data_IF_615238494428
#
_entry.id   IF_615238494428
#
_cell.length_a   1.000
_cell.length_b   1.000
_cell.length_c   1.000
_cell.angle_alpha   90.00
_cell.angle_beta   90.00
_cell.angle_gamma   90.00
#
_symmetry.space_group_name_H-M   'P 1'
#
loop_
_entity.id
_entity.type
_entity.pdbx_description
1 polymer ?
#
# COMPACT_ATOMS: atom_id res chain seq x y z
N UNK A 1 -14.37 -35.16 -19.23
CA UNK A 1 -13.39 -34.80 -19.93
C UNK A 1 -12.32 -34.57 -18.50
N UNK A 2 -11.50 -35.75 -17.99
CA UNK A 2 -10.63 -35.44 -16.94
C UNK A 2 -9.54 -34.68 -17.21
N UNK A 3 -9.59 -33.13 -16.42
CA UNK A 3 -8.32 -32.83 -15.90
C UNK A 3 -8.22 -32.37 -14.62
N UNK A 4 -7.00 -31.85 -14.39
CA UNK A 4 -6.53 -31.67 -12.99
C UNK A 4 -6.91 -32.95 -12.25
N UNK A 5 -5.56 -33.90 -12.31
CA UNK A 5 -5.16 -34.43 -11.09
C UNK A 5 -3.34 -34.25 -11.41
N UNK A 6 -2.78 -33.35 -11.13
CA UNK A 6 -1.22 -33.18 -10.80
C UNK A 6 -1.27 -32.18 -9.09
N UNK A 7 -1.10 -33.33 -8.18
CA UNK A 7 -0.32 -32.36 -7.09
C UNK A 7 0.53 -31.56 -7.30
N UNK A 8 0.68 -30.20 -7.42
CA UNK A 8 2.10 -29.13 -6.97
C UNK A 8 1.91 -28.73 -5.40
N UNK A 9 2.61 -29.29 -4.87
CA UNK A 9 3.25 -29.31 -3.82
C UNK A 9 3.96 -28.23 -3.59
N UNK A 10 3.30 -26.76 -3.40
CA UNK A 10 4.04 -25.67 -3.19
C UNK A 10 2.50 -24.38 -2.45
N UNK A 11 2.93 -23.76 -1.63
CA UNK A 11 2.21 -23.16 -0.48
C UNK A 11 1.17 -22.44 -1.43
N UNK A 12 -0.26 -22.96 -0.82
CA UNK A 12 -1.26 -22.48 -0.70
C UNK A 12 -0.96 -20.83 -0.96
N UNK A 13 -1.82 -20.17 -2.06
CA UNK A 13 -2.06 -18.54 -2.83
C UNK A 13 -3.89 -19.26 -2.00
N UNK A 14 -3.72 -18.74 -0.97
CA UNK A 14 -5.33 -18.78 -0.18
C UNK A 14 -6.26 -17.60 -0.84
N UNK A 15 -6.91 -17.84 -1.55
CA UNK A 15 -7.88 -17.88 -2.23
C UNK A 15 -8.70 -17.89 -0.94
N UNK A 16 -9.04 -16.94 0.15
CA UNK A 16 -9.62 -17.42 1.34
C UNK A 16 -11.23 -17.92 1.05
N UNK A 17 -11.16 -19.30 0.71
CA UNK A 17 -12.33 -20.15 1.07
C UNK A 17 -13.29 -20.17 0.03
N UNK A 18 -12.81 -19.79 -1.34
CA UNK A 18 -13.47 -20.01 -2.83
C UNK A 18 -12.96 -21.03 -3.34
N UNK A 19 -13.25 -22.02 -3.88
CA UNK A 19 -13.33 -22.54 -4.71
C UNK A 19 -13.64 -21.76 -6.40
N UNK A 20 -12.73 -21.80 -7.64
CA UNK A 20 -13.25 -20.53 -8.45
C UNK A 20 -14.64 -21.64 -8.87
N UNK A 21 -15.96 -20.76 -8.55
CA UNK A 21 -16.88 -20.98 -9.36
C UNK A 21 -17.63 -20.65 -10.53
N UNK A 22 -17.46 -22.03 -11.44
CA UNK A 22 -17.79 -21.46 -12.53
C UNK A 22 -19.59 -21.88 -13.29
N UNK A 23 -20.67 -20.47 -13.60
CA UNK A 23 -21.42 -20.41 -13.50
C UNK A 23 -21.60 -20.36 -15.28
N UNK A 24 -22.83 -20.81 -15.95
CA UNK A 24 -23.48 -20.89 -16.96
C UNK A 24 -24.44 -19.99 -17.23
N UNK A 25 -24.82 -18.77 -17.31
CA UNK A 25 -26.70 -17.88 -17.48
C UNK A 25 -26.50 -17.30 -18.75
N UNK A 26 -28.13 -16.79 -19.30
CA UNK A 26 -28.44 -16.75 -19.79
C UNK A 26 -28.28 -14.72 -19.85
N UNK A 27 -26.81 -14.12 -20.73
CA UNK A 27 -26.28 -13.31 -20.35
C UNK A 27 -27.39 -12.20 -20.99
N UNK A 28 -28.69 -12.68 -22.23
CA UNK A 28 -29.10 -12.10 -22.70
C UNK A 28 -30.26 -11.59 -22.11
N UNK A 29 -30.88 -12.23 -21.08
CA UNK A 29 -31.83 -11.89 -20.33
C UNK A 29 -31.51 -11.05 -19.15
N UNK A 30 -29.95 -11.61 -19.02
CA UNK A 30 -29.57 -10.34 -17.46
C UNK A 30 -29.05 -9.40 -18.01
N UNK A 31 -29.47 -8.53 -19.30
CA UNK A 31 -28.74 -7.57 -20.20
C UNK A 31 -27.26 -7.29 -19.83
N UNK A 32 -26.29 -8.79 -19.80
CA UNK A 32 -24.83 -8.74 -19.26
C UNK A 32 -24.46 -8.57 -20.93
N UNK A 33 -23.53 -7.96 -21.18
CA UNK A 33 -22.80 -8.22 -22.41
C UNK A 33 -21.48 -8.79 -22.44
N UNK A 34 -20.94 -8.83 -23.71
CA UNK A 34 -19.89 -10.46 -23.98
C UNK A 34 -20.13 -11.70 -23.65
N UNK A 35 -19.24 -12.66 -23.31
CA UNK A 35 -19.10 -13.49 -23.60
C UNK A 35 -18.64 -14.91 -21.83
N UNK A 36 -17.81 -13.40 -21.67
CA UNK A 36 -17.67 -13.62 -19.88
C UNK A 36 -17.10 -12.84 -19.03
N UNK A 37 -17.37 -13.36 -17.69
CA UNK A 37 -17.40 -12.40 -16.74
C UNK A 37 -16.96 -12.85 -15.36
N UNK A 38 -15.68 -12.70 -15.60
CA UNK A 38 -14.64 -12.96 -14.16
C UNK A 38 -14.99 -11.78 -12.78
N UNK A 39 -15.76 -12.09 -11.68
CA UNK A 39 -15.51 -11.60 -10.89
C UNK A 39 -14.16 -11.35 -9.95
N UNK A 40 -14.02 -10.17 -9.54
CA UNK A 40 -12.67 -9.77 -8.54
C UNK A 40 -12.28 -10.54 -7.28
N UNK A 41 -11.25 -10.85 -6.83
CA UNK A 41 -10.31 -11.66 -6.27
C UNK A 41 -11.54 -11.63 -5.01
N UNK A 42 -12.16 -11.02 -4.11
CA UNK A 42 -12.83 -10.85 -3.42
C UNK A 42 -14.27 -11.56 -3.49
N UNK A 43 -14.88 -11.91 -4.99
CA UNK A 43 -15.93 -12.52 -5.12
C UNK A 43 -15.82 -14.19 -5.77
N UNK A 44 -14.91 -14.13 -6.64
CA UNK A 44 -14.42 -15.40 -7.25
C UNK A 44 -15.11 -16.06 -7.95
N UNK A 45 -15.75 -15.41 -8.40
CA UNK A 45 -17.29 -16.16 -9.42
C UNK A 45 -16.74 -15.91 -10.72
N UNK A 46 -17.09 -17.08 -11.55
CA UNK A 46 -16.78 -17.01 -13.16
C UNK A 46 -18.08 -17.27 -13.59
N UNK A 47 -19.01 -16.17 -14.32
CA UNK A 47 -20.46 -16.23 -15.39
C UNK A 47 -19.75 -16.49 -17.37
N UNK A 48 -20.39 -17.45 -17.66
CA UNK A 48 -20.15 -17.64 -19.14
C UNK A 48 -21.78 -17.66 -19.74
N UNK A 49 -21.70 -17.25 -20.79
CA UNK A 49 -22.74 -16.94 -21.95
C UNK A 49 -23.26 -18.57 -22.10
N UNK A 50 -24.39 -19.27 -21.56
CA UNK A 50 -25.04 -20.17 -21.69
C UNK A 50 -25.42 -20.30 -23.39
N UNK A 51 -25.56 -19.20 -23.51
CA UNK A 51 -27.03 -19.07 -25.28
C UNK A 51 -25.38 -19.26 -26.71
N UNK A 52 -24.33 -19.31 -26.18
CA UNK A 52 -22.90 -18.99 -26.97
C UNK A 52 -22.52 -20.67 -27.37
N UNK A 53 -22.88 -21.31 -28.40
CA UNK A 53 -22.12 -23.06 -29.11
C UNK A 53 -21.23 -22.28 -29.10
N UNK A 54 -20.05 -23.01 -27.68
CA UNK A 54 -18.74 -23.06 -27.69
C UNK A 54 -17.89 -23.49 -28.57
N UNK A 55 -16.49 -23.43 -29.38
CA UNK A 55 -15.60 -24.06 -29.42
C UNK A 55 -14.71 -24.68 -28.32
N UNK A 56 -13.89 -25.09 -28.22
CA UNK A 56 -13.20 -25.29 -27.12
C UNK A 56 -11.96 -24.69 -27.08
N UNK A 57 -11.06 -23.98 -28.39
CA UNK A 57 -10.55 -23.22 -27.65
C UNK A 57 -10.89 -21.89 -27.90
N UNK A 58 -12.32 -21.56 -28.16
CA UNK A 58 -13.06 -20.16 -27.25
C UNK A 58 -13.42 -19.93 -26.20
N UNK A 59 -13.99 -21.29 -25.33
CA UNK A 59 -14.28 -21.63 -24.03
C UNK A 59 -12.89 -21.34 -23.46
N UNK A 60 -12.11 -21.76 -23.84
CA UNK A 60 -10.70 -21.88 -23.15
C UNK A 60 -10.20 -20.38 -22.86
N UNK A 61 -10.34 -19.58 -24.36
CA UNK A 61 -9.83 -18.48 -24.19
C UNK A 61 -10.35 -16.96 -23.38
N UNK A 62 -11.96 -17.25 -23.15
CA UNK A 62 -12.41 -16.43 -22.71
C UNK A 62 -12.10 -16.73 -21.08
N UNK A 63 -12.65 -17.95 -20.69
CA UNK A 63 -12.42 -18.78 -19.28
C UNK A 63 -10.92 -18.68 -18.74
N UNK A 64 -9.44 -18.30 -19.42
CA UNK A 64 -8.39 -17.70 -19.41
C UNK A 64 -8.71 -16.38 -19.08
N UNK A 65 -8.83 -15.29 -19.97
CA UNK A 65 -9.04 -14.28 -19.40
C UNK A 65 -10.09 -13.86 -18.35
N UNK A 66 -11.31 -14.36 -18.32
CA UNK A 66 -12.17 -14.17 -17.08
C UNK A 66 -11.72 -14.67 -15.46
N UNK A 67 -10.71 -15.54 -15.43
CA UNK A 67 -10.11 -15.93 -14.61
C UNK A 67 -8.69 -14.89 -13.88
N UNK A 68 -8.06 -14.51 -14.84
CA UNK A 68 -7.01 -13.07 -14.79
C UNK A 68 -8.10 -12.14 -13.95
N UNK A 69 -9.34 -12.10 -13.97
CA UNK A 69 -10.45 -10.98 -13.82
C UNK A 69 -10.28 -11.94 -12.02
N UNK A 70 -11.02 -12.27 -11.96
CA UNK A 70 -11.05 -12.89 -10.44
C UNK A 70 -9.60 -13.13 -9.83
N UNK A 71 -8.71 -13.22 -10.33
CA UNK A 71 -7.03 -13.08 -9.94
C UNK A 71 -6.58 -11.88 -9.79
N UNK A 72 -7.67 -10.59 -10.13
CA UNK A 72 -7.31 -8.93 -10.17
C UNK A 72 -6.39 -8.51 -10.76
N UNK A 73 -6.53 -9.32 -12.15
CA UNK A 73 -5.57 -8.63 -13.29
C UNK A 73 -6.83 -7.70 -14.20
N UNK A 74 -6.88 -6.62 -14.60
CA UNK A 74 -7.07 -5.36 -15.42
C UNK A 74 -6.84 -5.96 -16.96
N UNK A 75 -7.67 -5.44 -17.84
CA UNK A 75 -7.50 -5.18 -19.17
C UNK A 75 -5.76 -4.90 -19.86
N UNK A 76 -5.52 -5.89 -20.44
CA UNK A 76 -4.39 -5.25 -21.37
C UNK A 76 -4.62 -4.41 -22.60
N UNK A 77 -3.76 -3.27 -23.18
CA UNK A 77 -3.59 -2.45 -24.25
C UNK A 77 -2.88 -3.56 -25.61
N UNK A 78 -2.12 -4.27 -25.21
CA UNK A 78 -1.66 -5.12 -25.74
C UNK A 78 -2.26 -6.68 -26.54
N UNK A 79 -2.76 -6.10 -27.88
CA UNK A 79 -3.27 -7.08 -28.56
C UNK A 79 -2.90 -8.93 -28.58
N UNK A 80 -1.61 -8.98 -28.17
CA UNK A 80 -1.15 -10.39 -27.55
C UNK A 80 -1.42 -10.94 -26.59
N UNK A 81 -2.01 -10.09 -25.42
CA UNK A 81 -2.04 -10.93 -23.95
C UNK A 81 -3.69 -11.01 -23.92
N UNK A 82 -3.56 -12.42 -23.07
CA UNK A 82 -4.53 -13.57 -22.66
C UNK A 82 -5.74 -12.16 -21.81
N UNK A 83 -5.55 -11.19 -21.44
CA UNK A 83 -5.89 -10.13 -21.17
C UNK A 83 -6.39 -9.05 -22.26
N UNK A 84 -6.37 -8.92 -23.56
CA UNK A 84 -6.81 -8.18 -24.31
C UNK A 84 -8.24 -8.20 -24.54
N UNK A 85 -9.18 -7.07 -24.33
CA UNK A 85 -10.41 -7.61 -24.52
C UNK A 85 -11.40 -7.28 -25.51
N UNK A 86 -10.65 -7.25 -26.71
CA UNK A 86 -11.48 -6.56 -27.78
C UNK A 86 -10.91 -8.11 -28.87
N UNK A 87 -10.40 -9.07 -28.44
CA UNK A 87 -9.95 -10.04 -29.31
C UNK A 87 -11.52 -11.08 -30.16
N UNK A 88 -11.57 -10.41 -31.25
CA UNK A 88 -12.74 -11.10 -32.02
C UNK A 88 -12.64 -12.68 -32.79
N UNK A 89 -11.31 -13.42 -32.12
CA UNK A 89 -10.97 -14.25 -32.87
C UNK A 89 -9.76 -15.66 -31.69
N UNK A 90 -10.00 -14.73 -30.42
CA UNK A 90 -8.70 -15.33 -29.43
C UNK A 90 -7.33 -14.54 -30.26
N UNK A 91 -7.10 -13.98 -28.65
CA UNK A 91 -4.93 -14.86 -28.15
C UNK A 91 -5.53 -16.88 -29.36
N UNK A 92 -4.92 -17.00 -30.07
CA UNK A 92 -5.02 -18.75 -30.27
C UNK A 92 -3.57 -18.89 -29.43
N UNK A 93 -4.84 -19.78 -28.73
CA UNK A 93 -4.47 -20.20 -27.49
C UNK A 93 -2.60 -21.39 -27.75
N UNK A 94 -1.48 -20.56 -28.16
CA UNK A 94 -0.47 -21.54 -28.35
C UNK A 94 0.12 -22.01 -27.21
N UNK A 95 -0.79 -22.50 -26.37
CA UNK A 95 -0.38 -23.31 -25.01
C UNK A 95 0.40 -22.28 -23.89
N UNK A 96 0.64 -21.49 -24.26
CA UNK A 96 1.13 -20.89 -22.97
C UNK A 96 0.65 -19.30 -22.71
N UNK A 97 0.30 -18.91 -21.14
CA UNK A 97 0.35 -17.28 -20.71
C UNK A 97 1.11 -16.55 -21.11
N UNK A 98 0.96 -15.31 -22.04
CA UNK A 98 2.50 -14.23 -22.32
C UNK A 98 2.99 -13.66 -21.15
N UNK A 99 3.83 -13.29 -21.30
CA UNK A 99 5.34 -12.94 -20.27
C UNK A 99 4.30 -11.54 -19.56
N UNK A 100 3.84 -10.59 -20.16
CA UNK A 100 3.15 -9.66 -19.32
C UNK A 100 1.73 -10.36 -18.17
N UNK A 101 1.60 -10.97 -18.57
CA UNK A 101 0.17 -11.85 -17.86
C UNK A 101 1.10 -12.23 -16.71
N UNK A 102 2.10 -13.35 -17.10
CA UNK A 102 2.86 -13.60 -16.14
C UNK A 102 3.39 -12.92 -15.08
N UNK A 103 4.17 -11.56 -15.57
CA UNK A 103 4.56 -10.46 -14.78
C UNK A 103 3.97 -10.08 -13.38
N UNK A 104 2.39 -9.77 -14.56
CA UNK A 104 1.41 -9.36 -13.55
C UNK A 104 1.23 -10.24 -12.35
N UNK A 105 1.04 -11.84 -12.72
CA UNK A 105 0.86 -12.44 -11.22
C UNK A 105 1.56 -12.82 -10.75
N UNK A 106 3.26 -12.51 -11.05
CA UNK A 106 3.82 -12.86 -10.34
C UNK A 106 4.33 -11.46 -9.30
N UNK A 107 3.85 -10.36 -9.88
CA UNK A 107 4.08 -9.08 -9.09
C UNK A 107 2.92 -8.73 -8.14
N UNK A 108 1.38 -9.71 -7.83
CA UNK A 108 0.50 -9.81 -7.36
C UNK A 108 0.57 -10.87 -6.01
N UNK A 109 0.99 -12.37 -6.29
CA UNK A 109 1.13 -13.41 -5.89
C UNK A 109 2.18 -13.82 -5.54
N UNK A 110 3.62 -13.05 -6.18
CA UNK A 110 4.89 -14.04 -5.31
C UNK A 110 5.49 -13.45 -4.44
N UNK A 111 4.65 -13.56 -3.24
CA UNK A 111 4.61 -12.88 -2.04
C UNK A 111 5.62 -13.92 -1.26
N UNK A 112 7.03 -13.89 -0.85
CA UNK A 112 7.62 -14.58 -0.35
C UNK A 112 7.24 -15.21 1.08
N UNK A 113 7.22 -16.25 1.71
CA UNK A 113 6.94 -16.88 3.06
C UNK A 113 7.04 -16.01 4.25
N UNK A 114 6.09 -15.67 4.49
CA UNK A 114 6.17 -14.55 6.00
C UNK A 114 7.82 -15.15 6.73
N UNK A 115 8.19 -13.78 7.09
CA UNK A 115 8.71 -14.06 8.33
C UNK A 115 8.93 -13.69 9.84
N UNK A 116 8.83 -14.04 10.68
CA UNK A 116 8.28 -13.71 12.28
C UNK A 116 10.12 -12.90 12.23
N UNK A 117 9.99 -11.78 13.03
CA UNK A 117 11.43 -10.87 13.35
C UNK A 117 10.84 -11.28 15.13
N UNK A 118 11.18 -12.80 15.24
CA UNK A 118 11.37 -12.98 16.83
C UNK A 118 11.95 -12.36 18.43
N UNK A 119 13.19 -11.33 17.39
CA UNK A 119 13.74 -10.57 18.36
C UNK A 119 12.78 -9.22 19.08
N UNK A 120 11.67 -8.77 18.16
CA UNK A 120 11.12 -7.37 17.92
C UNK A 120 9.67 -7.54 18.19
N UNK A 121 9.33 -6.37 19.17
CA UNK A 121 7.58 -6.57 19.11
C UNK A 121 7.13 -4.68 19.02
N UNK A 122 5.74 -4.49 18.76
CA UNK A 122 5.45 -3.42 18.93
C UNK A 122 3.50 -3.28 19.01
N UNK A 123 3.44 -2.77 19.38
CA UNK A 123 2.21 -2.55 20.06
C UNK A 123 1.21 -2.00 18.55
N UNK A 124 1.90 -1.36 17.37
CA UNK A 124 1.46 -0.37 16.35
C UNK A 124 1.87 -1.62 15.51
N UNK A 125 1.91 -0.86 14.27
CA UNK A 125 2.11 -0.94 12.86
C UNK A 125 3.86 -0.48 12.98
N UNK A 126 4.91 -1.14 12.34
CA UNK A 126 6.03 -0.24 11.71
C UNK A 126 6.25 0.55 10.96
N UNK A 127 6.87 1.90 10.41
CA UNK A 127 7.03 2.36 9.19
C UNK A 127 8.17 1.91 8.55
N UNK A 128 8.26 1.80 7.32
CA UNK A 128 9.58 1.79 6.19
C UNK A 128 9.79 3.15 5.84
N UNK A 129 11.78 3.22 5.42
CA UNK A 129 11.87 4.20 4.54
C UNK A 129 12.65 3.49 3.73
N UNK A 130 12.87 3.65 2.83
CA UNK A 130 14.26 3.21 2.07
C UNK A 130 15.07 4.20 0.90
N UNK A 131 16.45 4.52 1.64
CA UNK A 131 17.02 5.36 0.73
C UNK A 131 18.21 4.54 -0.01
N UNK A 132 18.37 5.08 -1.57
CA UNK A 132 18.83 5.12 -2.18
C UNK A 132 20.02 6.25 -2.84
N UNK A 133 21.42 5.77 -2.61
CA UNK A 133 22.58 6.72 -2.68
C UNK A 133 23.50 6.21 -3.91
N UNK A 134 22.89 6.58 -5.04
CA UNK A 134 24.10 6.18 -6.13
C UNK A 134 25.14 6.45 -6.04
N UNK A 135 26.53 5.69 -6.41
CA UNK A 135 27.69 5.66 -6.43
C UNK A 135 28.39 5.42 -7.66
N UNK A 136 29.49 6.22 -9.04
CA UNK A 136 29.80 5.72 -9.68
C UNK A 136 31.06 4.93 -9.02
N UNK A 137 31.34 4.91 -8.11
CA UNK A 137 32.65 3.93 -7.98
C UNK A 137 31.87 2.65 -7.24
N UNK A 138 30.48 2.35 -7.23
CA UNK A 138 30.08 1.06 -7.15
C UNK A 138 29.66 0.58 -5.01
N UNK A 139 30.72 1.83 -4.85
CA UNK A 139 29.96 1.57 -3.19
C UNK A 139 28.29 2.64 -2.66
N UNK A 140 28.01 2.63 -4.10
CA UNK A 140 26.46 3.06 -3.55
C UNK A 140 26.00 2.52 -2.33
N UNK A 141 24.94 3.32 -1.14
CA UNK A 141 24.37 2.97 -0.24
C UNK A 141 22.63 2.06 -0.80
N UNK A 142 22.43 1.08 -0.72
CA UNK A 142 20.93 0.37 -0.74
C UNK A 142 20.57 -0.30 0.08
N UNK A 143 19.71 0.60 0.93
CA UNK A 143 19.60 -0.12 2.55
C UNK A 143 17.58 0.52 2.91
N UNK A 144 16.78 -0.52 3.29
CA UNK A 144 15.65 -0.13 4.55
C UNK A 144 15.90 -0.08 5.46
N UNK A 145 14.97 1.19 6.14
CA UNK A 145 15.08 1.24 7.64
C UNK A 145 13.71 1.18 7.84
N UNK A 146 13.16 0.60 9.00
CA UNK A 146 12.20 -0.19 10.30
C UNK A 146 12.21 1.06 11.30
N UNK A 147 11.08 1.83 11.71
CA UNK A 147 10.90 2.20 12.44
C UNK A 147 9.87 2.11 13.73
N UNK A 148 9.21 1.67 14.73
CA UNK A 148 8.08 0.95 15.78
C UNK A 148 8.31 1.73 16.74
N UNK A 149 7.02 1.30 17.63
CA UNK A 149 7.51 1.90 18.84
C UNK A 149 7.28 0.37 19.53
N UNK A 150 8.16 0.38 21.08
CA UNK A 150 8.03 -0.85 21.62
C UNK A 150 6.55 -1.13 21.94
N UNK A 151 6.87 -2.23 23.05
CA UNK A 151 5.49 -3.34 23.23
C UNK A 151 5.06 -3.14 24.94
N UNK A 152 4.49 -4.04 25.42
CA UNK A 152 4.33 -3.86 27.72
C UNK A 152 4.75 -2.70 27.82
N UNK A 153 4.09 -1.35 27.52
CA UNK A 153 4.36 -0.37 28.26
C UNK A 153 6.28 0.24 28.40
N UNK A 154 6.45 -0.45 26.92
CA UNK A 154 7.52 0.35 26.53
C UNK A 154 7.30 1.15 25.60
N UNK A 155 7.36 3.05 25.97
CA UNK A 155 7.26 3.52 24.85
C UNK A 155 8.33 3.95 23.89
N UNK A 156 9.48 3.11 23.81
CA UNK A 156 10.86 3.51 23.47
C UNK A 156 10.35 3.02 21.77
N UNK A 157 11.11 4.36 20.99
CA UNK A 157 11.28 4.00 19.48
C UNK A 157 12.39 3.22 19.53
N UNK A 158 12.05 2.22 18.16
CA UNK A 158 13.38 1.18 17.82
C UNK A 158 13.72 1.60 16.19
N UNK A 159 14.93 1.09 16.18
CA UNK A 159 15.78 1.22 14.51
C UNK A 159 16.36 -0.12 14.19
N UNK A 160 16.37 -0.25 13.01
CA UNK A 160 16.81 -0.95 12.43
C UNK A 160 17.06 -1.56 11.16
N UNK A 161 17.90 -1.52 9.86
CA UNK A 161 18.06 -1.65 9.21
C UNK A 161 18.59 -2.83 8.42
N UNK A 162 18.26 -3.18 7.01
CA UNK A 162 18.05 -4.28 5.98
C UNK A 162 18.90 -4.02 4.43
N UNK A 163 19.82 -4.54 3.77
CA UNK A 163 19.53 -4.60 2.50
C UNK A 163 18.83 -5.30 1.84
N UNK A 164 18.07 -5.85 1.98
CA UNK A 164 17.25 -6.57 0.93
C UNK A 164 15.50 -6.54 1.40
N UNK A 165 15.61 -6.37 2.63
CA UNK A 165 13.94 -6.19 3.54
C UNK A 165 13.63 -7.43 4.15
N UNK A 166 14.28 -8.39 4.11
CA UNK A 166 14.75 -9.82 4.83
C UNK A 166 15.51 -10.17 5.47
N UNK A 167 16.62 -9.79 5.34
CA UNK A 167 17.53 -9.93 6.97
C UNK A 167 17.82 -8.29 7.37
N UNK A 168 17.37 -8.39 8.73
CA UNK A 168 17.63 -7.11 9.56
C UNK A 168 18.80 -7.35 10.62
N UNK A 169 19.04 -5.82 10.61
CA UNK A 169 19.75 -5.71 11.77
C UNK A 169 19.57 -5.97 13.39
N UNK A 170 19.97 -6.32 14.58
CA UNK A 170 19.47 -6.54 15.75
C UNK A 170 18.62 -5.27 15.82
N UNK A 171 17.52 -4.92 16.66
CA UNK A 171 16.98 -3.61 16.76
C UNK A 171 17.68 -2.79 17.78
N UNK A 172 17.83 -1.65 17.89
CA UNK A 172 18.63 -1.06 18.67
C UNK A 172 17.56 0.28 19.14
N UNK A 173 17.56 0.62 20.39
CA UNK A 173 16.05 1.75 21.17
C UNK A 173 16.80 3.01 20.55
N UNK A 174 16.66 4.29 19.63
CA UNK A 174 16.88 5.51 19.79
C UNK A 174 16.65 5.95 21.11
N UNK A 175 17.91 6.86 21.43
CA UNK A 175 18.02 7.64 22.77
C UNK A 175 17.47 8.74 22.47
N UNK A 176 16.50 9.03 23.89
CA UNK A 176 15.74 9.58 24.08
C UNK A 176 14.67 10.30 23.88
N UNK A 177 13.97 9.08 22.67
CA UNK A 177 12.60 9.48 21.83
C UNK A 177 11.84 8.18 22.66
N UNK A 178 10.39 8.64 22.72
CA UNK A 178 9.09 7.90 23.33
C UNK A 178 8.42 7.80 22.34
N UNK A 179 7.03 7.39 21.86
CA UNK A 179 5.67 7.27 21.74
C UNK A 179 4.78 6.55 21.74
N UNK A 180 3.54 6.68 22.20
CA UNK A 180 2.34 5.55 22.58
C UNK A 180 1.81 5.44 20.93
N UNK A 181 2.32 5.51 20.38
CA UNK A 181 1.64 5.15 19.15
C UNK A 181 2.82 5.04 17.57
N UNK A 182 2.91 3.98 16.63
CA UNK A 182 3.81 3.77 15.75
C UNK A 182 4.35 5.02 14.91
N UNK A 183 5.25 5.35 14.97
CA UNK A 183 5.83 6.32 14.21
C UNK A 183 5.97 6.41 12.96
N UNK A 184 5.72 7.40 11.90
CA UNK A 184 6.26 7.87 10.40
C UNK A 184 7.60 8.22 10.27
N UNK A 185 7.88 7.19 9.27
CA UNK A 185 9.65 7.82 8.48
C UNK A 185 9.32 7.85 6.91
N UNK A 186 9.96 8.88 6.54
CA UNK A 186 10.06 8.88 5.08
C UNK A 186 12.10 9.37 5.25
N UNK A 187 12.13 9.19 3.94
CA UNK A 187 13.84 9.94 3.22
C UNK A 187 13.45 11.10 3.12
N UNK A 188 14.12 12.14 2.90
CA UNK A 188 14.55 13.43 2.72
C UNK A 188 16.26 13.52 2.21
N UNK A 189 15.98 15.22 1.23
CA UNK A 189 17.26 15.45 0.86
C UNK A 189 17.92 16.55 2.30
N UNK A 190 18.82 16.33 2.80
CA UNK A 190 19.08 17.78 3.80
C UNK A 190 19.59 18.69 3.36
N UNK A 191 19.67 19.43 3.20
CA UNK A 191 20.37 20.96 3.09
C UNK A 191 21.86 20.97 2.85
N UNK A 192 22.29 21.03 1.55
CA UNK A 192 23.77 20.48 1.53
C UNK A 192 24.56 21.97 0.63
N UNK A 193 25.55 22.43 1.20
CA UNK A 193 26.26 23.36 1.03
C UNK A 193 27.14 23.05 -0.53
N UNK A 194 27.15 21.58 -0.72
CA UNK A 194 28.72 21.89 -1.26
C UNK A 194 28.14 20.99 -2.89
N UNK A 195 26.52 20.86 -2.71
CA UNK A 195 25.72 20.20 -3.92
C UNK A 195 25.71 18.69 -3.65
N UNK A 196 26.06 17.84 -2.46
CA UNK A 196 25.88 16.59 -2.05
C UNK A 196 24.60 16.56 -1.86
N UNK A 197 23.96 15.63 -3.02
CA UNK A 197 22.64 14.74 -3.34
C UNK A 197 22.48 14.00 -2.12
N UNK A 198 22.73 13.82 -0.65
CA UNK A 198 22.81 12.79 0.21
C UNK A 198 20.99 12.88 0.51
N UNK A 199 20.94 11.39 0.93
CA UNK A 199 19.70 11.08 1.83
C UNK A 199 19.54 10.62 2.84
N UNK A 200 18.71 11.46 3.38
CA UNK A 200 18.63 11.20 5.21
C UNK A 200 17.22 10.69 5.39
N UNK A 201 17.15 10.47 6.98
CA UNK A 201 16.32 9.92 7.27
C UNK A 201 15.27 11.22 7.98
N UNK A 202 13.86 11.16 8.19
CA UNK A 202 12.70 12.11 8.72
C UNK A 202 12.03 11.09 9.36
N UNK A 203 12.08 11.54 10.62
CA UNK A 203 10.89 11.35 11.53
C UNK A 203 9.50 11.91 12.85
N UNK A 204 8.74 11.25 12.30
CA UNK A 204 7.78 12.42 12.99
C UNK A 204 6.82 11.46 13.96
N UNK A 205 6.33 11.73 15.32
CA UNK A 205 5.74 10.45 15.86
C UNK A 205 4.94 11.83 17.16
N UNK A 206 3.78 10.73 17.77
CA UNK A 206 3.15 11.34 18.87
C UNK A 206 3.76 11.48 20.06
N UNK A 207 3.87 12.13 21.11
CA UNK A 207 4.39 12.41 22.20
C UNK A 207 3.68 10.99 23.06
N UNK A 208 4.24 10.22 24.46
CA UNK A 208 4.01 9.73 25.54
C UNK A 208 2.44 9.95 26.06
N UNK A 209 2.09 8.77 26.20
CA UNK A 209 0.74 9.14 27.17
C UNK A 209 -0.26 10.03 26.43
N UNK A 210 -0.37 10.58 27.45
CA UNK A 210 -1.50 11.89 27.20
C UNK A 210 -0.68 12.90 26.57
N UNK A 211 0.37 12.98 26.04
CA UNK A 211 1.46 14.20 25.28
C UNK A 211 0.96 13.69 23.94
N UNK A 212 0.12 14.51 23.45
CA UNK A 212 -0.46 14.92 22.05
C UNK A 212 0.31 15.50 20.99
N UNK A 213 1.71 16.02 21.10
CA UNK A 213 1.84 16.69 20.22
C UNK A 213 2.81 16.27 19.41
N UNK A 214 2.88 17.14 18.34
CA UNK A 214 4.17 16.11 17.38
C UNK A 214 5.18 16.53 17.72
N UNK A 215 6.18 15.56 17.88
CA UNK A 215 7.41 15.44 17.82
C UNK A 215 8.40 14.87 16.57
N UNK A 216 9.44 15.46 15.83
CA UNK A 216 10.11 15.18 14.52
C UNK A 216 11.73 15.41 15.15
N UNK A 217 12.19 14.27 13.85
CA UNK A 217 13.82 14.47 14.14
C UNK A 217 14.46 14.18 13.00
N UNK A 218 15.24 14.26 12.30
CA UNK A 218 16.11 13.67 10.86
C UNK A 218 18.19 13.04 11.50
N UNK A 219 17.84 12.03 10.38
CA UNK A 219 19.20 11.26 10.52
C UNK A 219 20.24 11.39 9.12
N UNK A 220 21.19 11.89 9.47
CA UNK A 220 21.67 12.51 8.15
C UNK A 220 23.21 11.26 8.71
N UNK A 221 23.43 10.46 9.21
CA UNK A 221 24.75 9.64 8.90
C UNK A 221 23.64 8.33 8.98
N UNK A 222 22.77 7.94 8.93
CA UNK A 222 22.16 6.44 9.03
C UNK A 222 21.85 5.31 9.95
N UNK A 223 22.78 5.75 10.89
CA UNK A 223 22.98 5.05 12.36
C UNK A 223 22.08 5.01 13.79
N UNK A 224 21.89 4.53 14.27
CA UNK A 224 21.03 4.35 15.34
C UNK A 224 21.46 5.98 16.60
N UNK A 225 22.74 5.81 16.08
CA UNK A 225 23.09 7.37 17.16
C UNK A 225 22.88 8.48 16.47
N UNK A 226 22.74 8.43 14.94
CA UNK A 226 22.68 9.64 14.31
C UNK A 226 21.72 10.43 14.01
N UNK A 227 20.52 10.25 14.66
CA UNK A 227 19.47 11.14 15.37
C UNK A 227 19.69 12.67 16.07
N UNK A 228 19.22 13.56 14.97
CA UNK A 228 19.40 15.13 15.70
C UNK A 228 18.66 15.18 16.92
N UNK A 229 18.86 16.21 18.10
CA UNK A 229 17.93 16.92 18.90
C UNK A 229 16.52 16.48 18.09
N UNK A 230 15.24 16.18 19.16
CA UNK A 230 14.22 15.74 18.87
C UNK A 230 13.60 17.22 19.00
N UNK A 231 12.54 17.58 18.17
CA UNK A 231 12.26 18.99 17.92
C UNK A 231 11.00 18.62 18.16
N UNK A 232 10.06 19.52 18.90
CA UNK A 232 8.64 19.87 19.02
C UNK A 232 8.04 20.25 18.31
N UNK A 233 6.73 20.20 17.42
CA UNK A 233 5.55 20.54 16.52
C UNK A 233 4.14 21.44 17.69
N UNK A 234 4.30 22.29 18.21
CA UNK A 234 3.09 23.03 19.06
C UNK A 234 1.65 22.59 18.17
N UNK A 235 1.35 21.65 17.89
CA UNK A 235 -0.12 20.93 17.50
C UNK A 235 -0.53 19.47 18.21
N UNK A 236 -1.50 18.99 17.50
CA UNK A 236 -1.71 17.96 18.70
C UNK A 236 -2.43 16.83 17.69
N UNK A 237 -2.24 15.38 17.95
CA UNK A 237 -2.78 14.74 17.23
C UNK A 237 -3.01 13.34 18.27
N UNK A 238 -4.07 12.62 17.92
CA UNK A 238 -4.14 11.20 18.68
C UNK A 238 -3.83 10.01 18.08
N UNK A 239 -3.62 10.35 16.19
CA UNK A 239 -3.25 8.96 15.67
C UNK A 239 -1.90 8.89 15.29
N UNK A 240 -1.19 8.12 14.50
CA UNK A 240 -0.15 8.57 13.84
C UNK A 240 0.10 9.24 13.09
N UNK A 241 0.68 10.54 13.11
CA UNK A 241 1.06 11.72 11.74
C UNK A 241 1.92 10.95 11.13
N UNK A 242 1.72 11.40 9.25
CA UNK A 242 2.37 11.17 7.85
C UNK A 242 3.10 12.00 7.69
N UNK A 243 4.79 11.50 7.40
CA UNK A 243 5.56 12.64 7.01
C UNK A 243 6.10 12.10 5.40
N UNK A 244 6.58 13.50 4.27
CA UNK A 244 6.90 13.01 3.33
C UNK A 244 7.83 13.91 2.85
N UNK A 245 8.88 14.03 2.40
CA UNK A 245 9.36 15.11 1.27
C UNK A 245 8.44 15.26 -0.19
N UNK A 246 8.50 16.46 -0.52
CA UNK A 246 7.80 16.98 -1.59
C UNK A 246 8.44 17.97 -2.65
N UNK A 247 8.81 18.10 -3.35
CA UNK A 247 9.13 18.99 -4.24
C UNK A 247 10.25 19.60 -3.32
N UNK A 248 11.35 19.50 -2.62
CA UNK A 248 12.10 19.78 -1.83
C UNK A 248 11.73 20.47 -0.73
N UNK A 249 10.75 20.19 -0.31
CA UNK A 249 9.74 20.30 1.09
C UNK A 249 9.29 19.26 1.76
N UNK A 250 9.09 19.51 3.63
CA UNK A 250 8.72 18.50 3.97
C UNK A 250 6.87 18.81 4.44
N UNK A 251 6.19 17.85 4.23
CA UNK A 251 4.89 17.93 4.23
C UNK A 251 4.47 17.00 5.56
N UNK A 252 4.09 17.56 6.83
CA UNK A 252 3.33 16.52 7.58
C UNK A 252 1.78 16.76 7.41
N UNK A 253 1.12 15.93 7.97
CA UNK A 253 -0.36 15.42 7.93
C UNK A 253 -0.25 14.30 8.80
N UNK A 254 -1.95 15.09 9.78
CA UNK A 254 -2.18 14.34 11.08
C UNK A 254 -3.71 14.17 11.46
N UNK A 255 -4.76 13.41 12.05
CA UNK A 255 -5.82 13.72 12.75
C UNK A 255 -5.31 14.54 14.29
N UNK A 256 -6.83 15.79 13.99
CA UNK A 256 -6.64 16.12 15.40
C UNK A 256 -6.84 15.35 16.86
N UNK A 257 -6.80 16.27 17.59
CA UNK A 257 -6.48 15.08 18.73
C UNK A 257 -7.78 14.85 19.72
N UNK A 258 -7.56 14.31 20.52
CA UNK A 258 -8.88 13.59 20.84
C UNK A 258 -9.62 12.84 20.08
N UNK A 259 -11.22 13.84 20.09
CA UNK A 259 -12.55 13.41 19.62
C UNK A 259 -12.72 14.50 17.84
N UNK A 260 -11.48 15.24 17.99
CA UNK A 260 -11.32 16.12 16.46
C UNK A 260 -10.71 15.08 15.30
N UNK A 261 -12.03 14.78 14.61
CA UNK A 261 -11.77 13.72 13.50
C UNK A 261 -10.82 14.82 11.93
N UNK A 262 -10.91 15.69 12.50
CA UNK A 262 -10.53 16.95 11.27
C UNK A 262 -9.07 16.70 10.74
N UNK A 263 -8.57 16.51 9.66
CA UNK A 263 -7.15 16.28 8.78
C UNK A 263 -7.15 17.68 8.87
N UNK A 264 -5.23 17.87 9.55
CA UNK A 264 -4.57 19.10 9.64
C UNK A 264 -3.21 18.43 8.52
N UNK A 265 -2.77 20.00 8.12
CA UNK A 265 -1.36 19.59 7.80
C UNK A 265 -0.62 20.70 7.50
N UNK A 266 0.44 20.47 7.64
CA UNK A 266 1.70 21.86 7.31
C UNK A 266 2.83 21.10 6.71
N UNK A 267 3.52 22.31 6.00
CA UNK A 267 4.78 21.97 5.18
C UNK A 267 6.01 23.15 5.80
N UNK A 268 7.31 22.37 5.64
CA UNK A 268 8.70 23.05 6.16
C UNK A 268 9.03 23.70 4.82
N UNK A 269 9.50 24.33 4.85
CA UNK A 269 10.37 25.21 3.67
C UNK A 269 11.65 25.30 3.84
N UNK A 270 12.72 25.80 2.67
CA UNK A 270 13.98 25.45 2.43
C UNK A 270 14.67 26.53 3.45
N UNK A 271 13.61 27.39 4.31
CA UNK A 271 14.16 28.67 5.49
C UNK A 271 14.13 27.79 6.35
N UNK A 272 13.88 26.02 6.49
CA UNK A 272 13.77 25.48 7.77
C UNK A 272 12.79 25.62 8.83
N UNK A 273 12.11 26.32 8.50
CA UNK A 273 10.75 26.85 9.64
C UNK A 273 9.07 26.06 9.09
N UNK A 274 8.87 25.61 10.01
CA UNK A 274 7.47 25.03 9.62
C UNK A 274 6.30 26.61 9.54
N UNK A 275 5.51 26.03 8.56
CA UNK A 275 4.21 27.14 8.29
C UNK A 275 3.21 26.55 9.40
N UNK A 276 2.31 27.39 9.70
CA UNK A 276 1.15 27.55 10.69
C UNK A 276 0.35 26.55 9.83
N UNK A 277 -0.16 25.40 11.00
CA UNK A 277 -1.08 24.81 10.63
C UNK A 277 -2.48 25.11 9.87
N UNK A 278 -2.55 24.07 9.23
CA UNK A 278 -3.77 24.34 8.08
C UNK A 278 -5.00 22.78 8.29
N UNK A 279 -6.29 23.44 8.50
CA UNK A 279 -7.28 22.52 8.56
C UNK A 279 -7.56 21.91 7.05
N UNK A 280 -7.64 21.12 6.47
CA UNK A 280 -8.14 19.95 5.26
C UNK A 280 -10.09 20.27 5.28
N UNK A 281 -10.34 21.60 4.65
CA UNK A 281 -11.89 21.71 5.34
C UNK A 281 -12.69 20.54 4.99
N UNK A 282 -13.75 20.44 5.60
CA UNK A 282 -14.92 19.15 5.27
C UNK A 282 -14.48 18.06 5.26
N UNK A 283 -13.42 17.62 6.05
CA UNK A 283 -12.59 16.11 5.61
C UNK A 283 -12.45 16.05 7.18
N UNK A 284 -12.88 14.58 7.59
CA UNK A 284 -12.55 13.92 8.71
C UNK A 284 -12.16 12.20 8.29
N UNK A 285 -11.45 12.08 9.19
CA UNK A 285 -10.72 10.76 9.41
C UNK A 285 -10.50 10.01 11.18
N UNK A 286 -10.63 8.52 11.21
CA UNK A 286 -10.52 7.87 12.18
C UNK A 286 -8.86 7.78 12.66
N UNK A 287 -8.26 7.51 12.13
CA UNK A 287 -7.09 6.71 11.84
C UNK A 287 -5.96 8.18 11.59
N UNK A 288 -4.72 8.19 11.40
CA UNK A 288 -3.41 8.84 10.61
C UNK A 288 -3.82 8.96 9.52
N UNK A 289 -3.26 10.08 8.55
CA UNK A 289 -3.58 10.28 6.99
C UNK A 289 -2.65 9.42 6.30
N UNK A 290 -2.15 9.10 5.48
CA UNK A 290 -1.22 8.37 4.37
C UNK A 290 -0.72 9.83 3.34
N UNK A 291 0.73 10.42 3.04
CA UNK A 291 0.76 11.20 2.50
C UNK A 291 2.24 10.44 1.57
N UNK A 292 1.86 10.49 0.41
CA UNK A 292 2.64 10.20 -0.27
C UNK A 292 3.35 11.35 -1.87
N UNK A 293 3.99 11.56 -1.95
CA UNK A 293 4.96 12.12 -3.10
C UNK A 293 4.95 11.47 -4.47
N UNK A 294 4.18 11.74 -5.32
CA UNK A 294 4.13 11.23 -7.03
C UNK A 294 3.83 11.71 -7.80
N UNK A 295 4.33 11.66 -8.90
CA UNK A 295 4.50 12.39 -10.39
C UNK A 295 4.42 13.93 -10.24
N UNK A 296 5.23 14.40 -9.58
CA UNK A 296 5.13 15.81 -9.14
C UNK A 296 3.95 16.21 -8.49
N UNK A 297 2.99 15.66 -7.41
CA UNK A 297 2.52 15.95 -6.81
C UNK A 297 1.85 15.18 -5.59
N UNK A 298 1.90 16.20 -4.41
CA UNK A 298 1.52 15.72 -3.21
C UNK A 298 0.00 14.84 -2.81
N UNK A 299 0.36 13.42 -3.15
CA UNK A 299 -1.10 12.83 -2.73
C UNK A 299 -1.32 12.50 -1.10
N UNK A 300 -2.64 12.53 -0.48
CA UNK A 300 -2.78 12.41 0.74
C UNK A 300 -4.07 10.97 0.76
N UNK A 301 -3.90 10.22 1.27
CA UNK A 301 -4.94 8.97 1.26
C UNK A 301 -5.12 8.72 2.74
N UNK A 302 -6.82 8.58 3.19
CA UNK A 302 -7.31 8.32 4.77
C UNK A 302 -8.28 7.76 4.83
N UNK A 303 -8.58 6.70 6.14
CA UNK A 303 -9.73 6.28 6.03
C UNK A 303 -10.55 7.34 6.40
N UNK A 304 -12.39 7.16 6.02
CA UNK A 304 -13.35 7.44 6.68
C UNK A 304 -13.10 7.40 8.49
N UNK A 305 -14.44 8.58 9.10
CA UNK A 305 -14.74 8.73 10.03
C UNK A 305 -15.06 7.46 10.69
N UNK A 306 -14.83 7.22 12.22
CA UNK A 306 -15.90 6.18 12.99
C UNK A 306 -16.99 5.69 12.38
N UNK A 307 -17.09 4.18 12.02
CA UNK A 307 -18.00 3.54 11.25
C UNK A 307 -18.15 3.70 9.96
N UNK A 308 -17.10 4.22 9.06
CA UNK A 308 -17.18 4.51 7.70
C UNK A 308 -15.91 3.54 7.27
N UNK A 309 -15.85 2.57 7.02
CA UNK A 309 -14.44 2.03 6.48
C UNK A 309 -13.69 2.29 5.05
N UNK A 310 -14.67 3.07 4.58
CA UNK A 310 -13.88 3.73 2.50
C UNK A 310 -12.40 4.25 3.24
N UNK A 311 -11.56 4.52 2.01
CA UNK A 311 -10.36 4.90 1.56
C UNK A 311 -10.93 6.34 0.94
N UNK A 312 -10.32 7.48 1.32
CA UNK A 312 -10.40 8.24 0.89
C UNK A 312 -9.36 8.74 0.02
N UNK A 313 -9.21 10.18 -1.14
CA UNK A 313 -8.03 10.05 -1.94
C UNK A 313 -8.08 11.61 -2.17
N UNK A 314 -7.04 12.29 -2.07
CA UNK A 314 -6.60 13.50 -2.36
C UNK A 314 -5.37 14.21 -3.18
N UNK A 315 -5.81 14.90 -3.75
CA UNK A 315 -4.09 16.07 -4.10
C UNK A 315 -3.77 17.26 -3.94
N UNK A 316 -2.81 17.73 -3.63
CA UNK A 316 -2.67 18.77 -3.42
C UNK A 316 -2.40 19.60 -4.99
N UNK A 317 -3.54 20.18 -5.32
CA UNK A 317 -3.51 20.59 -6.86
C UNK A 317 -2.78 22.16 -7.01
N UNK A 318 -3.17 22.95 -6.19
CA UNK A 318 -2.29 24.24 -5.91
C UNK A 318 -1.82 24.01 -4.85
N UNK A 319 -0.15 23.83 -5.37
CA UNK A 319 0.77 24.10 -4.24
C UNK A 319 0.99 25.49 -3.15
N UNK A 320 0.85 26.78 -4.27
CA UNK A 320 1.31 27.78 -4.26
C UNK A 320 0.33 28.30 -3.27
N UNK A 321 -1.48 27.99 -3.53
CA UNK A 321 -2.31 28.51 -2.76
C UNK A 321 -3.06 27.22 -1.93
N UNK A 322 -2.21 26.57 -1.80
CA UNK A 322 -2.61 25.37 -0.77
C UNK A 322 -3.66 24.56 -0.98
N UNK A 323 -3.95 24.73 -1.83
CA UNK A 323 -5.62 23.64 -2.56
C UNK A 323 -5.55 22.82 -2.90
N UNK A 324 -6.55 22.17 -2.24
CA UNK A 324 -6.57 20.05 -1.73
C UNK A 324 -7.28 20.46 -3.45
N UNK A 325 -7.40 19.19 -3.69
CA UNK A 325 -8.74 18.50 -4.77
C UNK A 325 -9.55 18.02 -4.39
N UNK A 326 -10.57 17.53 -4.59
CA UNK A 326 -11.83 16.48 -4.31
C UNK A 326 -11.85 15.75 -3.53
N UNK A 327 -12.31 15.54 -2.38
CA UNK A 327 -12.17 14.19 -1.75
C UNK A 327 -12.77 13.06 -2.87
N UNK A 328 -12.00 12.05 -3.19
CA UNK A 328 -12.58 11.27 -3.78
C UNK A 328 -12.34 10.11 -3.20
N UNK A 329 -13.47 8.84 -3.01
CA UNK A 329 -13.75 7.47 -2.24
C UNK A 329 -12.58 6.82 -3.42
N UNK A 330 -11.62 5.98 -2.89
CA UNK A 330 -10.25 4.95 -3.54
C UNK A 330 -11.48 3.52 -4.14
N UNK A 331 -11.59 3.41 -5.22
CA UNK A 331 -12.42 2.39 -5.86
C UNK A 331 -11.24 1.78 -6.85
N UNK A 332 -11.57 0.59 -7.29
CA UNK A 332 -11.05 -0.03 -8.59
C UNK A 332 -11.71 -0.58 -9.39
N UNK A 333 -11.75 -1.37 -10.60
CA UNK A 333 -12.76 -1.43 -11.19
C UNK A 333 -13.17 -3.09 -11.23
N UNK A 334 -14.24 -3.23 -11.01
CA UNK A 334 -14.90 -4.69 -11.15
C UNK A 334 -14.68 -5.07 -12.98
N UNK A 335 -13.52 -5.28 -13.38
CA UNK A 335 -13.31 -5.23 -14.86
C UNK A 335 -14.24 -6.37 -15.44
N UNK A 336 -15.33 -7.06 -14.91
CA UNK A 336 -15.71 -7.80 -15.11
C UNK A 336 -17.04 -7.99 -16.29
N UNK A 337 -16.90 -6.36 -17.25
CA UNK A 337 -17.71 -6.64 -18.30
C UNK A 337 -17.48 -4.68 -18.77
N UNK A 338 -16.46 -4.69 -20.41
CA UNK A 338 -16.48 -3.21 -20.98
C UNK A 338 -18.10 -2.74 -21.36
N UNK A 339 -18.91 -3.71 -21.72
CA UNK A 339 -20.25 -3.32 -21.90
C UNK A 339 -21.34 -2.85 -21.27
N UNK A 340 -21.25 -3.21 -19.72
CA UNK A 340 -22.64 -2.92 -18.99
C UNK A 340 -22.06 -2.14 -17.56
N UNK A 341 -21.16 -0.79 -17.90
CA UNK A 341 -20.70 -0.19 -16.95
C UNK A 341 -20.12 -0.69 -15.76
N UNK A 342 -18.62 -0.22 -16.22
CA UNK A 342 -17.87 -0.59 -14.82
C UNK A 342 -18.28 -0.10 -13.52
N UNK A 343 -18.49 -1.35 -12.85
CA UNK A 343 -19.06 -0.91 -11.27
C UNK A 343 -17.76 -0.27 -10.58
N UNK A 344 -17.15 1.32 -9.92
CA UNK A 344 -16.62 0.83 -9.06
C UNK A 344 -16.14 0.42 -7.60
N UNK A 345 -15.85 -0.66 -6.98
CA UNK A 345 -15.77 -1.10 -6.03
C UNK A 345 -14.71 -0.20 -4.62
N UNK A 346 -15.41 0.10 -3.90
CA UNK A 346 -14.71 0.93 -2.71
C UNK A 346 -13.60 0.02 -2.21
N UNK A 347 -12.81 0.42 -1.72
CA UNK A 347 -11.78 -0.46 -1.17
C UNK A 347 -12.07 -0.29 0.41
N UNK A 348 -11.71 -0.50 1.21
CA UNK A 348 -12.38 -0.39 2.83
C UNK A 348 -11.07 -1.16 3.84
N UNK A 349 -10.86 0.06 4.92
CA UNK A 349 -9.90 -0.74 5.80
C UNK A 349 -10.64 0.15 7.17
N UNK A 350 -9.83 -0.85 8.66
CA UNK A 350 -9.98 -0.55 9.61
C UNK A 350 -8.97 0.03 10.69
N UNK A 351 -7.51 0.70 9.41
CA UNK A 351 -6.42 1.20 10.43
C UNK A 351 -5.62 2.24 9.42
N UNK A 352 -4.66 3.06 9.34
CA UNK A 352 -3.85 3.68 8.91
C UNK A 352 -3.58 2.42 7.48
N UNK A 353 -3.20 3.49 6.45
CA UNK A 353 -2.71 2.88 5.19
C UNK A 353 -1.17 3.49 5.33
N UNK A 354 -0.21 2.45 4.03
CA UNK A 354 0.90 2.95 3.82
C UNK A 354 0.82 2.90 2.36
N UNK A 355 1.81 3.79 2.03
CA UNK A 355 1.98 3.84 0.41
C UNK A 355 3.32 3.89 -0.31
N UNK A 356 3.72 3.46 -0.98
CA UNK A 356 5.11 3.48 -1.58
C UNK A 356 4.84 3.78 -2.70
N UNK A 357 6.15 4.40 -3.73
CA UNK A 357 6.03 4.26 -5.23
C UNK A 357 6.54 2.88 -5.85
N UNK A 358 6.20 2.56 -6.60
CA UNK A 358 6.76 1.52 -7.30
C UNK A 358 6.71 1.22 -8.34
N UNK A 359 7.59 1.91 -9.63
CA UNK A 359 7.58 2.03 -10.96
C UNK A 359 7.07 3.46 -11.50
N UNK A 360 6.28 3.38 -12.29
CA UNK A 360 5.29 4.09 -12.60
C UNK A 360 3.68 4.40 -11.80
N UNK A 361 3.96 3.58 -10.27
CA UNK A 361 2.52 3.50 -9.69
C UNK A 361 2.87 3.41 -8.21
N UNK A 362 1.60 4.05 -7.13
CA UNK A 362 1.45 4.08 -6.01
C UNK A 362 0.89 2.61 -5.36
N UNK A 363 1.59 2.06 -4.82
CA UNK A 363 1.16 0.88 -4.04
C UNK A 363 0.55 1.00 -2.80
N UNK A 364 -0.58 0.93 -2.30
CA UNK A 364 -1.49 1.24 -1.06
C UNK A 364 -1.32 -0.33 -0.64
N UNK A 365 -0.75 -0.24 0.68
CA UNK A 365 -1.16 -1.74 1.62
C UNK A 365 -2.17 -1.31 2.86
N UNK A 366 -2.81 -1.78 2.75
CA UNK A 366 -3.39 -1.67 4.43
C UNK A 366 -4.22 -3.46 5.17
N UNK A 367 -4.67 -3.09 6.39
CA UNK A 367 -5.60 -4.06 6.88
C UNK A 367 -6.95 -3.82 6.64
N UNK A 368 -7.30 -5.03 6.20
CA UNK A 368 -9.26 -5.61 6.05
C UNK A 368 -10.06 -4.43 6.72
N UNK A 369 -11.22 -4.15 6.34
CA UNK A 369 -12.73 -3.81 7.22
C UNK A 369 -12.71 -4.89 8.28
N UNK A 370 -13.63 -3.92 9.57
CA UNK A 370 -13.59 -4.21 10.77
C UNK A 370 -14.05 -5.90 11.00
N UNK A 371 -13.53 -6.90 12.01
CA UNK A 371 -13.52 -8.08 11.44
C UNK A 371 -12.49 -8.97 10.21
N UNK A 372 -12.05 -8.21 9.36
CA UNK A 372 -11.27 -9.22 8.67
C UNK A 372 -9.68 -8.16 9.25
N UNK A 373 -8.67 -9.38 9.59
CA UNK A 373 -7.55 -9.54 9.84
C UNK A 373 -6.54 -9.46 8.38
N UNK A 374 -7.23 -9.49 7.53
CA UNK A 374 -5.94 -9.83 6.25
C UNK A 374 -5.73 -8.85 6.19
N UNK A 375 -4.16 -8.86 5.31
CA UNK A 375 -3.27 -7.47 4.72
C UNK A 375 -3.64 -7.48 3.01
N UNK A 376 -4.32 -6.37 2.92
CA UNK A 376 -4.67 -5.94 1.36
C UNK A 376 -3.30 -5.14 0.64
N UNK A 377 -3.38 -5.31 -0.73
CA UNK A 377 -2.53 -4.02 -1.40
C UNK A 377 -3.28 -4.35 -2.59
N UNK A 378 -3.11 -2.96 -3.39
CA UNK A 378 -3.61 -2.88 -4.61
C UNK A 378 -2.74 -1.79 -5.18
N UNK A 379 -2.87 -1.38 -6.47
CA UNK A 379 -1.86 -0.75 -7.65
C UNK A 379 -2.49 0.26 -7.68
N UNK A 380 -2.07 1.91 -7.58
CA UNK A 380 -2.67 2.84 -7.93
C UNK A 380 -2.03 3.36 -9.43
N UNK A 381 -2.60 3.99 -10.44
CA UNK A 381 -1.78 4.63 -11.25
C UNK A 381 -2.95 6.62 -11.28
N UNK A 382 -2.26 7.16 -11.62
CA UNK A 382 -2.85 8.37 -12.08
C UNK A 382 -3.64 8.62 -13.26
N UNK A 383 -3.48 7.82 -14.33
CA UNK A 383 -4.14 7.98 -15.35
C UNK A 383 -5.22 6.72 -15.23
N UNK A 384 -4.84 5.45 -14.83
CA UNK A 384 -5.86 4.48 -14.80
C UNK A 384 -6.60 3.82 -13.52
N UNK A 385 -7.97 3.56 -13.09
CA UNK A 385 -8.38 3.38 -11.61
C UNK A 385 -7.49 2.26 -10.84
N UNK A 386 -7.87 1.96 -9.90
CA UNK A 386 -7.17 1.24 -9.35
C UNK A 386 -7.04 -0.69 -9.91
N UNK A 387 -5.71 -0.89 -9.84
CA UNK A 387 -6.34 -2.59 -10.40
C UNK A 387 -6.81 -3.54 -8.93
N UNK A 388 -7.49 -4.63 -9.27
CA UNK A 388 -7.98 -4.98 -7.92
C UNK A 388 -7.40 -4.90 -6.48
N UNK A 389 -7.97 -5.31 -5.82
CA UNK A 389 -7.53 -5.48 -3.99
C UNK A 389 -7.06 -6.89 -4.18
N UNK A 390 -5.78 -6.84 -3.74
CA UNK A 390 -5.31 -8.65 -3.65
C UNK A 390 -5.00 -8.30 -1.92
N UNK A 391 -5.79 -9.77 -1.13
CA UNK A 391 -5.19 -10.42 -0.55
C UNK A 391 -3.90 -10.96 -0.83
N UNK A 392 -2.85 -10.92 0.62
CA UNK A 392 -1.78 -11.32 0.78
C UNK A 392 -1.97 -12.57 1.31
N UNK A 393 -1.53 -13.60 0.85
CA UNK A 393 -1.95 -14.84 1.25
C UNK A 393 -0.96 -15.25 2.89
N UNK A 394 -1.93 -15.73 3.74
CA UNK A 394 -1.94 -16.43 4.95
C UNK A 394 -1.29 -15.43 6.23
N UNK A 395 -1.40 -13.87 6.13
CA UNK A 395 -1.16 -13.45 6.73
C UNK A 395 -2.11 -11.93 7.34
N UNK A 396 -2.08 -11.55 8.45
CA UNK A 396 -3.00 -11.12 9.57
C UNK A 396 -1.94 -10.37 10.38
N UNK A 397 -2.80 -8.67 10.36
CA UNK A 397 -2.40 -7.94 11.31
C UNK A 397 -2.99 -7.13 12.44
N UNK A 398 -2.67 -6.88 13.67
CA UNK A 398 -3.50 -6.01 14.39
C UNK A 398 -3.14 -4.84 14.85
N UNK A 399 -2.79 -4.12 12.86
CA UNK A 399 -2.50 -2.60 13.29
C UNK A 399 -1.93 -2.46 11.72
N UNK A 400 -2.32 -0.60 11.50
CA UNK A 400 -1.58 -1.04 9.95
C UNK A 400 -0.35 -1.54 9.30
N UNK A 401 0.10 -1.86 8.49
CA UNK A 401 0.87 -2.42 7.57
C UNK A 401 1.86 -1.36 6.60
N UNK A 402 3.01 -1.41 7.01
CA UNK A 402 4.07 -0.72 6.33
C UNK A 402 4.44 -1.16 4.84
N UNK A 403 4.42 -0.35 3.56
CA UNK A 403 4.91 -1.00 2.48
C UNK A 403 6.21 0.18 1.83
N UNK A 404 6.96 -0.60 1.30
CA UNK A 404 8.17 0.40 0.42
C UNK A 404 8.55 -0.35 -0.44
N UNK A 405 9.01 0.15 -1.63
CA UNK A 405 9.75 -0.47 -2.90
C UNK A 405 11.42 -0.49 -2.56
N UNK A 406 12.09 -1.89 -2.68
CA UNK A 406 13.77 -1.86 -2.64
C UNK A 406 13.81 -2.38 -3.99
N UNK A 407 14.48 -1.08 -4.64
CA UNK A 407 15.17 -2.00 -6.15
C UNK A 407 14.19 -2.95 -6.92
N UNK A 408 13.15 -2.04 -6.69
CA UNK A 408 12.20 -2.87 -7.43
C UNK A 408 10.84 -4.17 -7.00
N UNK A 409 11.40 -4.15 -5.72
CA UNK A 409 10.79 -5.25 -4.76
C UNK A 409 10.05 -4.73 -4.14
N UNK A 410 8.54 -4.92 -3.62
CA UNK A 410 7.61 -4.79 -2.59
C UNK A 410 8.28 -5.31 -0.85
N UNK A 411 8.12 -4.56 -0.43
CA UNK A 411 8.84 -5.06 1.28
C UNK A 411 7.60 -4.94 1.92
N UNK A 412 7.53 -5.41 2.78
CA UNK A 412 5.74 -5.36 3.89
C UNK A 412 6.75 -5.61 5.41
N UNK A 413 5.81 -4.66 6.05
CA UNK A 413 6.09 -5.22 7.71
C UNK A 413 5.24 -5.02 8.34
N UNK A 414 4.62 -5.38 8.90
CA UNK A 414 3.03 -5.19 10.03
C UNK A 414 3.57 -6.50 11.27
N UNK A 415 2.80 -5.84 12.34
CA UNK A 415 2.51 -6.36 13.47
C UNK A 415 1.89 -7.66 13.57
N UNK A 416 1.97 -8.80 14.23
CA UNK A 416 1.13 -10.10 13.85
C UNK A 416 0.02 -9.77 14.55
N UNK A 417 -1.04 -10.53 14.18
CA UNK A 417 -2.29 -11.01 14.19
C UNK A 417 -2.87 -11.20 15.73
N UNK A 418 -3.83 -10.66 16.31
CA UNK A 418 -4.26 -10.50 18.01
C UNK A 418 -3.82 -10.30 18.92
N UNK A 419 -3.39 -11.23 19.37
CA UNK A 419 -2.40 -11.15 20.38
C UNK A 419 -0.80 -11.05 20.76
N UNK A 420 -0.68 -11.71 19.23
CA UNK A 420 1.16 -11.61 18.70
C UNK A 420 1.38 -10.44 18.68
N UNK A 421 2.48 -9.75 19.16
CA UNK A 421 2.97 -8.28 18.92
C UNK A 421 4.34 -8.55 17.98
N UNK A 422 4.97 -9.72 17.85
CA UNK A 422 6.03 -9.84 17.28
C UNK A 422 5.78 -8.79 15.47
N UNK A 423 7.39 -8.81 15.00
CA UNK A 423 7.32 -7.31 13.75
C UNK A 423 6.85 -9.13 12.62
N UNK A 424 6.61 -8.71 11.28
CA UNK A 424 6.55 -9.76 10.46
C UNK A 424 7.30 -9.06 9.05
N UNK A 425 7.45 -9.64 8.18
CA UNK A 425 8.03 -9.10 7.25
C UNK A 425 8.20 -10.21 5.72
N UNK A 426 7.83 -9.69 4.61
CA UNK A 426 7.41 -10.12 3.11
C UNK A 426 8.21 -9.58 2.33
N UNK A 427 7.91 -9.97 1.25
CA UNK A 427 8.66 -9.52 -0.32
C UNK A 427 8.33 -10.14 -1.01
N UNK A 428 7.81 -9.24 -2.37
CA UNK A 428 7.03 -9.32 -3.04
C UNK A 428 8.58 -9.78 -4.41
#
# INVERSE_FOLDING_TARGET
MRMFSRSFSSPRAALIDSDLKAHFIDFRKDGTPGSGKGKPPTDGNLYLDSTINWSADGLKSVVLHEIGHTLGLGHSTNPLSIMYPYSKSGPVVSGNLDSETIQALQGMYGWLPQQCLSDRASTDGPSLAYVVEPSLSGSGLTQVFMVWTGSEGDSSIYFSSSNDGLSWSPQQPISGVGSSIGPSLATFHPPSSDGDSRVGLIMAWKGVGDDSSIWWSVNTTLQVDGWAEQQRLDVGTSSRPSIVEFNHQIALAWKGAGNDSSIWWTKRGSNGQWEPQKQIAGRGTSCGPTLIFYAGQLHMFWKGIDGDSNVYHAVLIDELNEIWGPQEVVTFTDAGNLNSGESPVCIGTQSELSATVHGQEIVLAWRGIPGDDSLWFSRFNKNLPLEGQISIPNVGSAAGPSVTDVSGRLVLAWRGVGGDRNLWVSRL
#
